data_IF_892666189071
#
_entry.id   IF_892666189071
#
_cell.length_a   1.000
_cell.length_b   1.000
_cell.length_c   1.000
_cell.angle_alpha   90.00
_cell.angle_beta   90.00
_cell.angle_gamma   90.00
#
_symmetry.space_group_name_H-M   'P 1'
#
loop_
_entity.id
_entity.type
_entity.pdbx_description
1 polymer ?
#
# COMPACT_ATOMS: atom_id res chain seq x y z
N UNK A 1 -8.71 59.96 -8.16
CA UNK A 1 -7.77 60.12 -7.73
C UNK A 1 -6.58 59.34 -7.98
N UNK A 2 -5.78 59.39 -8.27
CA UNK A 2 -4.58 59.99 -9.03
C UNK A 2 -3.87 59.67 -8.03
N UNK A 3 -2.45 59.03 -7.71
CA UNK A 3 -0.95 58.97 -8.77
C UNK A 3 -0.11 58.98 -7.80
N UNK A 4 0.95 58.10 -8.49
CA UNK A 4 2.24 57.94 -8.28
C UNK A 4 2.70 57.16 -6.85
N UNK A 5 3.89 55.93 -7.67
CA UNK A 5 4.70 56.23 -7.25
C UNK A 5 5.87 56.81 -7.38
N UNK A 6 6.95 57.60 -6.86
CA UNK A 6 8.47 57.29 -6.60
C UNK A 6 9.41 57.06 -5.30
N UNK A 7 10.41 56.61 -5.53
CA UNK A 7 11.71 56.47 -4.97
C UNK A 7 12.09 57.96 -3.96
N UNK A 8 12.87 57.11 -3.13
CA UNK A 8 14.35 57.23 -2.57
C UNK A 8 15.40 56.42 -2.29
N UNK A 9 16.25 55.56 -2.31
CA UNK A 9 17.57 55.65 -2.69
C UNK A 9 17.77 55.39 -1.75
N UNK A 10 19.14 54.13 -2.02
CA UNK A 10 20.76 54.06 -1.67
C UNK A 10 20.84 54.10 0.17
N UNK A 11 20.60 53.35 0.68
CA UNK A 11 21.67 52.42 1.70
C UNK A 11 22.10 50.98 1.73
N UNK A 12 21.83 50.27 0.60
CA UNK A 12 22.03 48.91 1.19
C UNK A 12 22.74 48.68 0.12
N UNK A 13 24.03 48.86 0.10
CA UNK A 13 25.31 48.43 -0.46
C UNK A 13 26.20 47.70 0.93
N UNK A 14 27.01 46.94 0.81
CA UNK A 14 27.56 45.97 1.91
C UNK A 14 26.83 45.61 2.77
N UNK A 15 26.84 44.29 3.08
CA UNK A 15 26.37 43.67 4.71
C UNK A 15 25.52 42.56 4.43
N UNK A 16 25.02 42.21 3.68
CA UNK A 16 24.10 41.12 3.08
C UNK A 16 24.75 39.81 2.04
N UNK A 17 26.18 39.00 2.89
CA UNK A 17 26.13 37.90 2.82
C UNK A 17 26.79 37.47 3.85
N UNK A 18 26.15 36.97 4.93
CA UNK A 18 26.54 36.24 6.73
C UNK A 18 27.14 35.09 5.80
N UNK A 19 28.71 34.68 5.93
CA UNK A 19 28.48 33.24 5.49
C UNK A 19 28.55 32.32 5.89
N UNK A 20 27.81 31.18 5.76
CA UNK A 20 27.34 30.02 6.42
C UNK A 20 28.77 29.28 7.54
N UNK A 21 28.77 28.88 8.12
CA UNK A 21 29.39 28.19 8.73
C UNK A 21 30.56 27.98 9.01
N UNK A 22 31.56 29.02 10.23
CA UNK A 22 32.76 28.90 10.62
C UNK A 22 33.80 27.62 10.63
N UNK A 23 33.19 26.22 10.54
CA UNK A 23 33.84 25.21 10.63
C UNK A 23 33.96 24.13 9.70
N UNK A 24 33.90 25.09 8.23
CA UNK A 24 34.39 24.44 7.49
C UNK A 24 35.39 25.22 6.57
N UNK A 25 36.95 24.85 6.72
CA UNK A 25 37.77 25.69 6.05
C UNK A 25 37.51 24.99 4.67
N UNK A 26 37.42 25.01 3.81
CA UNK A 26 38.27 24.59 2.22
C UNK A 26 39.48 24.90 1.69
N UNK A 27 40.50 24.34 1.51
CA UNK A 27 41.48 24.62 1.36
C UNK A 27 41.67 25.99 -0.63
N UNK A 28 40.56 25.85 -1.25
CA UNK A 28 40.25 26.29 -2.13
C UNK A 28 38.66 26.80 -2.25
N UNK A 29 37.76 28.13 -2.60
CA UNK A 29 36.38 28.27 -2.62
C UNK A 29 36.11 27.73 -4.35
N UNK A 30 37.33 27.14 -5.13
CA UNK A 30 36.48 26.85 -6.20
C UNK A 30 36.42 25.55 -6.94
N UNK A 31 36.06 25.17 -7.58
CA UNK A 31 35.93 23.41 -7.97
C UNK A 31 36.66 23.34 -8.67
N UNK A 32 37.65 21.97 -8.61
CA UNK A 32 38.25 21.42 -8.94
C UNK A 32 38.47 21.46 -10.40
N UNK A 33 38.78 22.48 -11.08
CA UNK A 33 38.89 22.29 -12.83
C UNK A 33 39.51 20.71 -13.62
N UNK A 34 38.41 19.78 -13.58
CA UNK A 34 38.74 18.84 -14.11
C UNK A 34 38.79 18.86 -15.55
N UNK A 35 38.90 18.11 -16.93
CA UNK A 35 38.58 18.06 -18.07
C UNK A 35 38.10 16.61 -17.96
N UNK A 36 36.47 16.44 -18.75
CA UNK A 36 36.18 15.40 -18.96
C UNK A 36 36.42 14.78 -20.60
N UNK A 37 36.60 13.65 -20.69
CA UNK A 37 37.00 13.45 -21.92
C UNK A 37 36.13 12.73 -22.56
N UNK A 38 35.54 12.18 -24.20
CA UNK A 38 34.42 11.75 -25.01
C UNK A 38 33.91 10.86 -24.14
N UNK A 39 34.38 10.00 -23.37
CA UNK A 39 33.99 8.51 -22.82
C UNK A 39 33.54 9.17 -20.96
N UNK A 40 33.20 10.67 -20.48
CA UNK A 40 33.30 10.82 -19.62
C UNK A 40 34.39 10.28 -18.34
N UNK A 41 35.88 9.64 -19.11
CA UNK A 41 36.62 9.99 -17.83
C UNK A 41 37.19 11.15 -17.83
N UNK A 42 38.07 11.62 -16.73
CA UNK A 42 38.23 12.34 -15.94
C UNK A 42 40.09 12.24 -16.72
N UNK A 43 39.99 13.07 -17.50
CA UNK A 43 41.47 13.05 -18.50
C UNK A 43 42.76 13.82 -17.27
N UNK A 44 42.81 14.92 -16.37
CA UNK A 44 43.61 15.58 -15.51
C UNK A 44 43.00 15.72 -14.29
N UNK A 45 43.69 14.83 -13.92
CA UNK A 45 43.42 15.22 -12.14
C UNK A 45 44.79 16.00 -12.06
N UNK A 46 44.35 17.68 -11.46
CA UNK A 46 45.31 18.58 -11.44
C UNK A 46 46.16 17.67 -10.02
N UNK A 47 47.12 17.42 -10.27
CA UNK A 47 47.98 17.17 -9.25
C UNK A 47 48.43 18.38 -7.90
N UNK A 48 47.10 18.61 -6.95
CA UNK A 48 47.37 18.86 -6.14
C UNK A 48 48.39 18.61 -4.79
N UNK A 49 49.67 19.54 -5.09
CA UNK A 49 50.90 18.69 -4.21
C UNK A 49 49.91 19.04 -2.43
N UNK A 50 50.33 17.36 -2.13
CA UNK A 50 50.05 17.19 -0.75
C UNK A 50 50.73 18.31 -0.03
N UNK A 51 50.16 19.80 0.70
CA UNK A 51 50.44 20.39 1.24
C UNK A 51 50.05 20.78 2.56
N UNK A 52 48.75 19.88 2.81
CA UNK A 52 48.44 19.57 3.88
C UNK A 52 48.26 18.55 5.49
N UNK A 53 48.18 18.33 6.27
CA UNK A 53 48.07 17.25 6.77
C UNK A 53 47.30 16.11 6.12
N UNK A 54 47.63 14.60 6.17
CA UNK A 54 46.81 13.47 5.81
C UNK A 54 45.73 13.50 6.38
N UNK A 55 44.42 13.01 6.02
CA UNK A 55 43.13 12.85 6.34
C UNK A 55 43.51 12.37 7.62
N UNK A 56 44.09 11.08 7.77
CA UNK A 56 44.22 10.41 9.16
C UNK A 56 44.58 11.55 9.97
N UNK A 57 45.81 12.26 9.95
CA UNK A 57 46.00 13.51 11.18
C UNK A 57 45.29 14.10 11.50
N UNK A 58 44.28 14.20 10.33
CA UNK A 58 43.21 15.55 10.68
C UNK A 58 41.99 14.82 11.61
N UNK A 59 41.80 13.61 11.28
CA UNK A 59 40.63 13.09 11.96
C UNK A 59 41.27 12.19 13.21
N UNK A 60 42.65 12.25 13.48
CA UNK A 60 42.77 11.37 14.67
C UNK A 60 43.48 13.13 15.83
N UNK A 61 43.74 14.47 15.33
CA UNK A 61 43.96 15.51 16.02
C UNK A 61 42.30 16.05 16.51
N UNK A 62 41.24 16.05 15.52
CA UNK A 62 39.58 15.97 15.50
C UNK A 62 39.50 15.10 16.87
N UNK A 63 39.29 13.94 16.78
CA UNK A 63 39.24 13.11 17.65
C UNK A 63 39.59 13.04 18.46
N UNK A 64 40.99 13.77 19.22
CA UNK A 64 41.69 14.47 20.14
C UNK A 64 40.70 15.40 21.07
N UNK A 65 40.80 16.12 20.18
CA UNK A 65 40.07 17.90 20.79
C UNK A 65 38.67 17.66 20.82
N UNK A 66 37.84 16.40 20.36
CA UNK A 66 36.41 16.05 20.50
C UNK A 66 36.47 15.02 21.84
N UNK A 67 37.80 15.02 22.52
CA UNK A 67 37.93 13.25 23.49
C UNK A 67 38.27 14.57 24.21
N UNK A 68 39.15 15.93 24.42
CA UNK A 68 39.39 16.59 25.03
C UNK A 68 38.50 17.36 25.71
N UNK A 69 37.36 17.60 24.74
CA UNK A 69 36.80 18.62 24.71
C UNK A 69 35.39 18.19 25.58
N UNK A 70 35.12 16.61 25.81
CA UNK A 70 34.22 15.87 26.04
C UNK A 70 34.65 15.92 27.66
N UNK A 71 35.94 15.38 28.31
CA UNK A 71 36.33 15.23 29.25
C UNK A 71 36.63 16.76 29.64
N UNK A 72 36.46 17.74 29.55
CA UNK A 72 36.61 19.24 30.15
C UNK A 72 34.67 19.29 30.20
N UNK A 73 33.99 19.21 29.26
CA UNK A 73 32.43 19.28 29.82
C UNK A 73 32.06 18.43 30.45
N UNK A 74 32.96 17.14 30.79
CA UNK A 74 32.20 16.06 31.68
C UNK A 74 32.46 16.90 33.29
N UNK A 75 31.08 16.64 33.53
CA UNK A 75 30.29 16.70 35.20
C UNK A 75 31.87 15.75 36.28
N UNK A 76 31.67 15.04 35.67
CA UNK A 76 32.80 14.40 36.72
C UNK A 76 34.49 15.14 36.72
N UNK A 77 35.04 15.74 35.57
CA UNK A 77 36.43 16.58 35.79
C UNK A 77 36.06 17.96 36.34
N UNK A 78 34.95 18.29 36.12
CA UNK A 78 34.51 19.36 36.71
C UNK A 78 34.55 19.13 38.13
N UNK A 79 33.64 18.15 38.20
CA UNK A 79 33.76 18.01 39.75
C UNK A 79 35.42 18.13 40.38
N UNK A 80 35.55 17.18 39.85
CA UNK A 80 37.28 16.94 40.53
C UNK A 80 38.27 18.26 40.51
N UNK A 81 37.74 19.41 39.51
CA UNK A 81 38.74 20.44 39.30
C UNK A 81 38.13 21.05 40.67
N UNK A 82 36.68 21.49 40.82
CA UNK A 82 36.01 21.79 41.53
C UNK A 82 36.75 21.44 43.12
N UNK A 83 36.80 20.27 43.24
CA UNK A 83 37.10 19.95 44.76
C UNK A 83 38.94 20.25 44.96
N UNK A 84 39.57 20.39 44.10
CA UNK A 84 40.94 20.58 43.87
C UNK A 84 41.44 22.03 44.19
N UNK A 85 40.51 22.84 43.57
CA UNK A 85 40.55 24.45 44.25
C UNK A 85 40.13 24.74 44.93
N UNK A 86 38.85 24.27 45.67
CA UNK A 86 38.30 24.07 47.29
C UNK A 86 39.50 24.05 47.96
N UNK A 87 40.04 22.40 48.01
CA UNK A 87 41.22 22.56 48.63
C UNK A 87 42.46 23.50 48.52
N UNK A 88 42.82 23.93 47.06
CA UNK A 88 43.59 24.93 47.43
C UNK A 88 43.40 26.12 47.90
N UNK A 89 42.36 26.51 47.99
CA UNK A 89 41.30 28.02 48.26
C UNK A 89 41.68 27.93 50.03
N UNK A 90 41.29 26.92 50.72
CA UNK A 90 41.16 26.13 52.02
C UNK A 90 42.69 26.77 52.63
N UNK A 91 43.67 25.98 52.11
CA UNK A 91 44.81 26.16 52.12
C UNK A 91 45.99 27.38 52.13
N UNK A 92 44.93 28.54 51.01
CA UNK A 92 45.10 29.84 51.67
C UNK A 92 44.32 30.65 52.54
N UNK A 93 42.95 30.47 52.56
CA UNK A 93 42.58 30.69 53.91
C UNK A 93 43.32 30.76 55.40
N UNK A 94 43.96 29.86 55.67
CA UNK A 94 44.19 29.23 56.88
C UNK A 94 45.60 29.72 56.61
N UNK A 95 46.12 30.11 55.57
CA UNK A 95 47.82 30.72 55.74
C UNK A 95 47.83 31.95 55.82
N UNK A 96 46.37 33.14 55.21
CA UNK A 96 45.95 34.11 55.47
C UNK A 96 45.43 34.38 57.09
N UNK A 97 44.86 33.53 57.50
CA UNK A 97 44.45 33.95 59.56
C UNK A 97 46.07 33.14 60.02
N UNK A 98 46.99 32.90 59.49
CA UNK A 98 48.09 33.04 60.56
C UNK A 98 49.18 34.23 60.06
N UNK A 99 49.05 35.20 59.24
CA UNK A 99 49.26 35.95 58.59
C UNK A 99 48.71 37.37 59.51
N UNK A 100 47.40 36.98 59.63
CA UNK A 100 46.52 38.03 60.74
C UNK A 100 47.36 38.33 62.44
N UNK A 101 47.63 36.61 62.39
CA UNK A 101 47.65 36.23 64.08
C UNK A 101 49.20 37.04 64.08
N UNK A 102 50.45 36.71 63.31
CA UNK A 102 51.69 37.19 63.28
C UNK A 102 51.68 38.84 63.06
N UNK A 103 50.92 39.58 62.25
CA UNK A 103 50.67 41.14 62.27
C UNK A 103 50.51 41.66 63.84
N UNK A 104 49.28 41.05 64.23
CA UNK A 104 48.95 41.25 65.43
C UNK A 104 49.95 41.43 66.43
N UNK A 105 50.69 40.46 66.47
CA UNK A 105 51.99 39.99 67.05
C UNK A 105 53.25 40.78 67.12
N UNK A 106 53.56 41.68 66.25
CA UNK A 106 54.05 42.42 65.24
C UNK A 106 54.18 43.81 66.02
N UNK A 107 52.82 44.60 66.32
CA UNK A 107 52.33 45.72 66.74
C UNK A 107 52.82 45.72 68.53
N UNK A 108 53.14 44.36 68.64
CA UNK A 108 53.55 44.19 70.11
C UNK A 108 54.84 44.01 70.27
N UNK A 109 55.88 43.38 69.98
CA UNK A 109 57.08 43.53 69.24
C UNK A 109 57.41 44.51 69.56
N UNK A 110 57.14 45.96 68.22
CA UNK A 110 57.43 46.74 67.69
C UNK A 110 57.16 47.98 68.56
N UNK A 111 56.48 47.97 69.81
CA UNK A 111 55.72 48.51 70.95
C UNK A 111 56.70 48.52 71.93
N UNK A 112 57.31 47.36 72.27
CA UNK A 112 58.47 46.87 73.21
C UNK A 112 59.49 47.46 72.85
N UNK A 113 60.01 46.99 71.33
CA UNK A 113 61.53 47.76 70.78
C UNK A 113 61.59 49.19 71.22
N UNK A 114 60.41 49.67 70.63
CA UNK A 114 60.46 51.53 70.82
C UNK A 114 60.62 51.80 72.43
N UNK A 115 59.62 51.31 73.20
CA UNK A 115 59.93 51.15 74.77
C UNK A 115 61.51 51.23 75.51
N UNK A 116 62.09 50.36 74.84
CA UNK A 116 63.19 49.97 74.93
C UNK A 116 64.33 50.68 74.70
N UNK A 117 64.10 50.95 73.38
CA UNK A 117 64.74 52.48 72.73
C UNK A 117 64.62 53.63 73.35
N UNK A 118 63.71 53.82 73.72
CA UNK A 118 63.54 55.12 74.49
C UNK A 118 63.85 54.72 75.71
N UNK A 119 64.11 53.93 76.65
CA UNK A 119 64.68 54.01 77.73
C UNK A 119 66.35 53.79 77.48
N UNK A 120 67.07 53.26 76.59
CA UNK A 120 68.24 53.17 76.34
C UNK A 120 69.05 54.35 75.74
N UNK A 121 67.93 55.44 75.32
CA UNK A 121 68.26 56.66 74.56
C UNK A 121 68.34 57.82 76.35
N UNK A 122 67.71 57.33 77.18
CA UNK A 122 67.72 58.53 78.52
C UNK A 122 69.37 58.56 79.06
N UNK A 123 70.10 57.45 78.76
CA UNK A 123 71.17 56.50 79.43
C UNK A 123 72.62 57.05 78.81
N UNK A 124 72.16 57.56 77.58
CA UNK A 124 73.60 57.39 76.56
C UNK A 124 73.48 59.08 76.15
N UNK A 125 74.94 59.24 75.44
CA UNK A 125 75.16 60.92 75.31
C UNK A 125 76.09 60.60 74.10
N UNK A 126 76.66 61.77 73.24
CA UNK A 126 76.98 61.93 72.06
C UNK A 126 76.54 61.27 70.90
N UNK A 127 77.47 60.12 69.96
CA UNK A 127 76.84 59.79 68.83
C UNK A 127 76.16 58.57 68.92
N UNK A 128 76.49 57.92 70.37
CA UNK A 128 75.64 56.48 70.57
C UNK A 128 74.44 57.43 71.02
N UNK A 129 73.80 58.16 70.86
CA UNK A 129 72.34 58.50 71.46
C UNK A 129 71.64 58.90 69.86
N UNK A 130 72.81 59.45 68.85
CA UNK A 130 71.93 59.55 67.79
C UNK A 130 71.99 58.67 66.75
N UNK A 131 72.58 57.67 66.89
CA UNK A 131 72.06 56.18 66.35
C UNK A 131 70.83 55.47 67.26
N UNK A 132 70.60 55.58 68.12
CA UNK A 132 69.58 55.43 69.32
C UNK A 132 68.50 55.96 68.73
N UNK A 133 68.40 57.19 68.68
CA UNK A 133 67.53 58.10 67.87
C UNK A 133 66.82 57.99 66.45
N UNK A 134 67.93 57.31 65.87
CA UNK A 134 67.75 57.08 64.32
C UNK A 134 67.38 55.61 64.18
N UNK A 135 67.42 54.72 65.51
CA UNK A 135 66.86 53.05 65.62
C UNK A 135 65.32 53.76 65.78
N UNK A 136 64.80 54.83 66.26
CA UNK A 136 63.62 54.94 66.76
C UNK A 136 63.08 55.41 65.59
N UNK A 137 63.37 56.30 65.34
CA UNK A 137 62.75 56.40 63.56
C UNK A 137 62.53 55.77 62.47
N UNK A 138 63.38 54.82 63.12
CA UNK A 138 62.99 53.01 61.90
C UNK A 138 61.90 52.19 62.18
N UNK A 139 61.99 52.44 63.73
CA UNK A 139 60.81 51.63 64.48
C UNK A 139 59.47 52.28 64.27
N UNK A 140 59.40 53.14 64.46
CA UNK A 140 58.21 54.35 64.31
C UNK A 140 57.65 54.15 62.73
N UNK A 141 58.69 54.41 62.02
CA UNK A 141 58.67 54.00 60.48
C UNK A 141 57.85 52.79 59.84
N UNK A 142 58.24 51.49 60.48
CA UNK A 142 57.64 50.49 60.49
C UNK A 142 56.57 50.07 61.45
N UNK A 143 56.21 50.53 62.10
CA UNK A 143 54.88 50.61 62.96
C UNK A 143 54.00 51.15 61.76
N UNK A 144 54.13 52.11 61.48
CA UNK A 144 52.83 52.77 60.13
C UNK A 144 53.01 52.14 59.27
N UNK A 145 53.80 51.66 58.61
CA UNK A 145 53.87 50.65 57.62
C UNK A 145 53.24 49.30 57.59
N UNK A 146 53.35 48.95 58.74
CA UNK A 146 52.76 47.62 59.77
C UNK A 146 50.71 48.02 59.42
N UNK A 147 50.88 49.01 60.50
CA UNK A 147 49.32 49.68 60.53
C UNK A 147 48.75 49.98 58.63
N UNK A 148 49.21 50.60 57.91
CA UNK A 148 48.96 51.19 56.37
C UNK A 148 49.11 49.21 55.84
N UNK A 149 49.50 48.43 56.08
CA UNK A 149 49.35 46.88 55.60
C UNK A 149 47.84 45.83 55.99
N UNK A 150 48.01 46.69 57.41
CA UNK A 150 47.11 45.77 57.85
C UNK A 150 45.26 46.37 57.62
N UNK A 151 45.38 47.57 57.09
CA UNK A 151 44.53 48.28 56.36
C UNK A 151 44.39 47.81 55.43
N UNK A 152 44.79 47.76 54.45
CA UNK A 152 44.74 47.03 53.04
C UNK A 152 44.52 45.62 53.19
N UNK A 153 44.66 44.90 54.53
CA UNK A 153 44.06 43.55 54.36
C UNK A 153 42.81 43.48 54.69
N UNK A 154 42.29 44.39 55.55
CA UNK A 154 40.81 44.55 56.25
C UNK A 154 39.93 44.87 54.95
N UNK A 155 40.38 46.11 54.19
CA UNK A 155 40.12 46.23 52.97
C UNK A 155 39.78 45.37 51.85
N UNK A 156 40.58 44.36 51.70
CA UNK A 156 40.53 42.96 50.71
C UNK A 156 39.77 42.02 51.30
N UNK A 157 39.97 41.57 52.68
CA UNK A 157 38.79 40.71 53.72
C UNK A 157 37.09 41.05 53.49
N UNK A 158 37.18 42.44 53.17
CA UNK A 158 35.52 43.06 52.83
C UNK A 158 34.96 42.43 51.65
N UNK A 159 36.16 43.22 50.76
CA UNK A 159 35.82 43.00 49.40
C UNK A 159 35.73 41.03 48.92
N UNK A 160 36.49 40.76 49.45
CA UNK A 160 36.75 38.42 49.21
C UNK A 160 34.96 38.32 49.82
N UNK A 161 34.76 39.05 50.90
CA UNK A 161 33.72 39.05 51.63
C UNK A 161 31.91 39.18 50.41
N UNK A 162 32.52 39.99 50.06
CA UNK A 162 31.32 40.14 49.32
C UNK A 162 30.93 39.60 48.05
N UNK A 163 32.45 39.26 47.70
CA UNK A 163 33.26 38.07 46.41
C UNK A 163 32.00 36.81 46.93
N UNK A 164 32.53 36.08 48.50
CA UNK A 164 32.35 35.37 48.36
C UNK A 164 30.28 35.43 48.28
N UNK A 165 29.94 36.28 48.72
CA UNK A 165 28.21 36.08 48.72
C UNK A 165 27.24 36.18 47.53
N UNK A 166 28.08 36.69 46.32
CA UNK A 166 28.00 36.90 44.94
C UNK A 166 28.01 35.21 44.62
N UNK A 167 29.30 34.53 44.91
CA UNK A 167 29.61 33.73 44.33
C UNK A 167 28.81 32.73 44.95
N UNK A 168 28.07 32.51 46.18
CA UNK A 168 27.37 31.77 46.79
C UNK A 168 25.98 32.03 46.19
N UNK A 169 25.20 33.73 46.35
CA UNK A 169 24.07 33.59 45.01
C UNK A 169 24.20 32.49 43.89
N UNK A 170 24.89 33.10 43.10
CA UNK A 170 25.14 32.34 41.35
C UNK A 170 25.44 30.87 41.94
N UNK A 171 25.72 30.11 42.75
CA UNK A 171 26.14 28.49 42.81
C UNK A 171 24.40 28.02 43.21
N UNK A 172 23.70 29.13 43.59
CA UNK A 172 22.18 28.49 44.65
C UNK A 172 21.41 29.05 43.04
N UNK A 173 21.57 30.02 42.59
CA UNK A 173 20.65 30.27 41.00
C UNK A 173 21.08 29.43 40.34
N UNK A 174 22.23 28.71 39.78
CA UNK A 174 22.60 27.73 38.99
C UNK A 174 22.17 26.46 39.73
N UNK A 175 22.16 26.00 40.99
CA UNK A 175 21.64 24.88 41.15
C UNK A 175 20.33 25.11 41.19
N UNK A 176 19.25 25.78 41.21
CA UNK A 176 17.74 26.07 40.67
C UNK A 176 17.30 25.83 39.10
N UNK A 177 18.49 26.46 38.65
CA UNK A 177 18.24 26.62 37.15
C UNK A 177 18.65 24.85 36.85
N UNK A 178 19.09 24.07 37.14
CA UNK A 178 19.56 22.89 36.72
C UNK A 178 18.37 21.84 36.59
N UNK A 179 18.06 21.96 38.46
CA UNK A 179 17.07 21.47 38.70
C UNK A 179 16.21 21.54 38.27
N UNK A 180 15.67 22.57 38.24
CA UNK A 180 14.28 23.28 37.51
C UNK A 180 14.33 22.65 35.74
N UNK A 181 15.30 22.59 34.82
CA UNK A 181 15.88 22.18 34.05
C UNK A 181 15.24 20.63 33.67
N UNK A 182 16.10 19.67 34.65
CA UNK A 182 16.02 18.31 34.70
C UNK A 182 14.58 18.08 35.25
N UNK A 183 13.49 19.20 35.57
CA UNK A 183 12.21 18.52 36.26
C UNK A 183 11.17 18.50 34.94
N UNK A 184 11.81 19.58 34.37
CA UNK A 184 11.41 20.00 32.98
C UNK A 184 11.12 18.80 31.96
N UNK A 185 12.25 18.39 31.92
CA UNK A 185 13.09 16.97 31.15
C UNK A 185 12.22 16.05 31.17
N UNK A 186 12.35 15.61 32.72
CA UNK A 186 11.45 14.30 33.08
C UNK A 186 10.16 14.53 32.71
N UNK A 187 9.51 15.80 32.83
CA UNK A 187 7.88 16.01 32.75
C UNK A 187 7.92 15.58 31.20
N UNK A 188 8.73 16.20 30.43
CA UNK A 188 8.50 15.67 28.89
C UNK A 188 9.07 14.33 28.46
N UNK A 189 9.57 13.20 28.94
CA UNK A 189 10.28 12.43 28.63
C UNK A 189 8.96 11.32 29.48
N UNK A 190 8.27 11.93 30.52
CA UNK A 190 7.26 10.86 30.91
C UNK A 190 6.06 11.40 30.25
N UNK A 191 6.33 12.50 29.77
CA UNK A 191 4.87 12.44 29.01
C UNK A 191 4.78 11.57 27.32
N UNK A 192 6.12 11.76 26.91
CA UNK A 192 6.43 11.41 25.74
C UNK A 192 6.25 9.61 25.71
N UNK A 193 6.84 9.15 26.54
CA UNK A 193 6.49 7.93 27.25
C UNK A 193 4.89 7.46 27.21
N UNK A 194 4.42 8.01 27.87
CA UNK A 194 2.82 7.87 28.31
C UNK A 194 2.22 8.15 26.61
N UNK A 195 2.42 8.78 26.07
CA UNK A 195 2.19 8.29 24.43
C UNK A 195 2.25 7.66 23.97
N UNK A 196 3.97 7.25 24.30
CA UNK A 196 4.13 5.80 23.40
C UNK A 196 3.35 4.95 23.83
N UNK A 197 3.41 4.37 25.40
CA UNK A 197 2.28 3.65 25.82
C UNK A 197 1.00 3.08 24.89
N UNK A 198 0.66 4.26 25.33
CA UNK A 198 -0.63 4.69 24.51
C UNK A 198 -0.64 4.20 22.76
N UNK A 199 -0.07 4.57 22.40
CA UNK A 199 0.01 4.05 20.55
C UNK A 199 0.48 2.10 20.59
N UNK A 200 0.99 2.11 21.62
CA UNK A 200 0.98 0.60 22.22
C UNK A 200 0.36 -0.16 22.79
N UNK A 201 -0.85 0.32 23.24
CA UNK A 201 -1.36 0.00 23.70
C UNK A 201 -2.71 -0.44 22.81
N UNK A 202 -3.29 0.48 21.83
CA UNK A 202 -3.63 0.79 20.37
C UNK A 202 -3.26 -0.22 19.19
N UNK A 203 -1.98 -0.09 19.36
CA UNK A 203 -1.76 -1.07 18.45
C UNK A 203 -2.01 -2.55 18.66
N UNK A 204 -1.35 -3.14 19.88
CA UNK A 204 -1.65 -4.41 19.83
C UNK A 204 -3.42 -4.46 20.42
N UNK A 205 -4.37 -3.33 20.74
CA UNK A 205 -5.96 -3.95 20.31
C UNK A 205 -6.30 -4.19 19.25
N UNK A 206 -5.93 -3.21 18.42
CA UNK A 206 -5.81 -3.49 16.50
C UNK A 206 -5.89 -5.03 16.41
N UNK A 207 -4.63 -5.01 16.48
CA UNK A 207 -4.30 -6.66 16.13
C UNK A 207 -4.64 -7.81 17.00
N UNK A 208 -5.56 -7.65 18.13
CA UNK A 208 -6.37 -8.34 18.75
C UNK A 208 -8.02 -8.49 17.74
N UNK A 209 -8.43 -7.17 17.77
CA UNK A 209 -9.60 -7.31 17.07
C UNK A 209 -9.56 -7.60 15.23
N UNK A 210 -8.15 -7.38 14.86
CA UNK A 210 -8.07 -8.22 13.55
C UNK A 210 -8.24 -9.41 13.33
N UNK A 211 -7.51 -10.17 14.44
CA UNK A 211 -7.16 -11.26 14.37
C UNK A 211 -8.58 -11.99 15.02
N UNK A 212 -9.46 -11.29 15.65
CA UNK A 212 -10.41 -11.75 16.17
C UNK A 212 -11.79 -11.72 14.73
N UNK A 213 -12.26 -10.67 14.17
CA UNK A 213 -12.44 -10.67 12.85
C UNK A 213 -12.43 -11.83 12.01
N UNK A 214 -10.92 -11.32 11.59
CA UNK A 214 -10.60 -12.36 10.36
C UNK A 214 -11.18 -13.78 10.87
N UNK A 215 -11.12 -14.40 11.84
CA UNK A 215 -11.72 -15.56 12.43
C UNK A 215 -12.80 -15.47 12.24
N UNK A 216 -14.16 -14.86 12.65
CA UNK A 216 -15.44 -14.82 12.69
C UNK A 216 -15.52 -14.60 11.14
N UNK A 217 -15.30 -13.91 10.36
CA UNK A 217 -15.54 -13.67 8.86
C UNK A 217 -15.34 -15.12 7.91
N UNK A 218 -14.36 -15.82 8.63
CA UNK A 218 -13.83 -17.02 8.03
C UNK A 218 -14.87 -18.19 8.52
N UNK A 219 -15.06 -18.24 9.67
CA UNK A 219 -15.94 -18.77 10.68
C UNK A 219 -17.53 -19.07 9.62
N UNK A 220 -17.93 -17.32 9.59
CA UNK A 220 -19.30 -17.24 8.81
C UNK A 220 -19.79 -17.47 7.22
N UNK A 221 -18.01 -17.42 6.77
CA UNK A 221 -17.72 -17.72 5.31
C UNK A 221 -18.06 -19.76 5.38
N UNK A 222 -17.18 -20.14 6.47
CA UNK A 222 -17.33 -21.59 6.30
C UNK A 222 -19.56 -22.30 6.39
N UNK A 223 -19.91 -21.45 7.30
CA UNK A 223 -21.43 -22.07 7.25
C UNK A 223 -22.02 -21.67 5.95
N UNK A 224 -21.91 -20.34 5.42
CA UNK A 224 -22.43 -19.85 4.19
C UNK A 224 -22.18 -21.21 3.22
N UNK A 225 -20.43 -21.73 3.02
CA UNK A 225 -20.14 -22.62 1.99
C UNK A 225 -20.89 -23.82 2.07
N UNK A 226 -21.31 -24.45 3.69
CA UNK A 226 -22.15 -25.22 4.11
C UNK A 226 -23.41 -25.78 3.62
N UNK A 227 -24.11 -24.01 4.13
CA UNK A 227 -25.63 -24.04 3.65
C UNK A 227 -25.53 -24.38 2.16
N UNK A 228 -25.22 -23.73 1.29
CA UNK A 228 -25.04 -23.67 -0.42
C UNK A 228 -24.87 -24.80 -0.53
N UNK A 229 -23.81 -26.01 0.19
CA UNK A 229 -23.74 -27.17 -0.51
C UNK A 229 -24.80 -27.93 -0.08
N UNK A 230 -25.54 -28.05 1.20
CA UNK A 230 -26.65 -28.55 1.85
C UNK A 230 -27.99 -28.32 0.80
N UNK A 231 -28.32 -27.35 0.47
CA UNK A 231 -29.31 -26.42 -0.69
C UNK A 231 -28.72 -27.25 -1.86
N UNK A 232 -28.26 -27.38 -2.59
CA UNK A 232 -27.61 -27.83 -3.79
C UNK A 232 -27.72 -29.32 -3.68
N UNK A 233 -27.23 -30.13 -2.72
CA UNK A 233 -27.77 -31.70 -2.27
C UNK A 233 -29.26 -31.96 -1.87
N UNK A 234 -29.85 -31.15 -1.74
CA UNK A 234 -31.36 -31.14 -1.43
C UNK A 234 -32.07 -31.50 -3.09
N UNK A 235 -31.92 -30.08 -3.55
CA UNK A 235 -32.27 -29.88 -4.88
C UNK A 235 -31.62 -30.13 -6.31
N UNK A 236 -30.94 -31.22 -5.99
CA UNK A 236 -30.03 -31.91 -7.48
C UNK A 236 -30.72 -32.66 -7.92
N UNK A 237 -31.16 -34.20 -6.81
CA UNK A 237 -32.07 -35.08 -7.03
C UNK A 237 -33.73 -34.75 -7.20
N UNK A 238 -34.03 -33.64 -6.73
CA UNK A 238 -35.70 -33.59 -6.94
C UNK A 238 -35.60 -33.50 -8.14
N UNK A 239 -34.76 -32.32 -9.03
CA UNK A 239 -34.40 -31.97 -10.32
C UNK A 239 -34.71 -33.43 -11.29
N UNK A 240 -33.88 -33.77 -11.37
CA UNK A 240 -33.59 -35.23 -11.86
C UNK A 240 -34.71 -35.99 -11.81
N UNK A 241 -35.08 -36.28 -10.75
CA UNK A 241 -36.96 -37.01 -10.38
C UNK A 241 -37.96 -36.37 -11.24
N UNK A 242 -38.09 -35.21 -10.96
CA UNK A 242 -39.35 -34.53 -11.84
C UNK A 242 -39.04 -34.28 -13.79
N UNK A 243 -37.71 -34.57 -14.07
CA UNK A 243 -38.02 -34.60 -15.08
C UNK A 243 -37.96 -35.94 -15.75
N UNK A 244 -37.93 -36.98 -14.64
CA UNK A 244 -37.60 -38.48 -15.18
C UNK A 244 -39.09 -38.75 -15.02
N UNK A 245 -39.81 -38.41 -13.77
CA UNK A 245 -41.37 -38.16 -14.07
C UNK A 245 -42.02 -37.61 -15.41
N UNK A 246 -41.67 -36.44 -16.04
CA UNK A 246 -42.42 -35.90 -17.20
C UNK A 246 -42.24 -36.60 -18.36
N UNK A 247 -40.76 -37.05 -18.33
CA UNK A 247 -39.82 -38.10 -19.26
C UNK A 247 -41.11 -39.31 -19.44
N UNK A 248 -41.18 -39.96 -18.66
CA UNK A 248 -42.09 -41.32 -18.71
C UNK A 248 -43.52 -41.05 -18.96
N UNK A 249 -44.04 -39.69 -18.66
CA UNK A 249 -45.54 -39.48 -19.00
C UNK A 249 -45.34 -39.17 -20.62
N UNK A 250 -44.61 -38.64 -21.20
CA UNK A 250 -44.30 -38.20 -22.43
C UNK A 250 -44.87 -39.36 -23.34
N UNK A 251 -43.40 -40.39 -22.56
CA UNK A 251 -43.57 -41.96 -23.75
C UNK A 251 -44.78 -42.51 -23.06
N UNK A 252 -45.25 -42.39 -21.87
CA UNK A 252 -47.18 -43.08 -22.46
C UNK A 252 -47.93 -42.22 -23.29
N UNK A 253 -47.87 -41.20 -23.57
CA UNK A 253 -48.54 -40.24 -24.32
C UNK A 253 -48.28 -40.49 -26.05
N UNK A 254 -47.06 -40.59 -25.76
CA UNK A 254 -46.12 -41.34 -27.04
C UNK A 254 -47.27 -42.57 -27.37
N UNK A 255 -46.81 -43.45 -26.87
CA UNK A 255 -47.30 -44.82 -27.20
C UNK A 255 -48.70 -44.75 -27.26
N UNK A 256 -49.72 -44.32 -26.58
CA UNK A 256 -50.87 -43.99 -26.53
C UNK A 256 -51.23 -43.24 -27.77
N UNK A 257 -50.54 -42.02 -28.52
CA UNK A 257 -51.23 -41.26 -30.56
C UNK A 257 -50.49 -42.37 -30.75
N UNK A 258 -49.43 -43.17 -30.62
CA UNK A 258 -48.96 -44.43 -31.85
C UNK A 258 -50.15 -45.37 -32.12
N UNK A 259 -50.88 -45.46 -30.88
CA UNK A 259 -51.67 -46.22 -30.89
C UNK A 259 -52.87 -46.33 -31.72
N UNK A 260 -53.73 -44.97 -31.61
CA UNK A 260 -54.53 -44.27 -32.31
C UNK A 260 -54.12 -44.17 -33.78
N UNK A 261 -53.33 -43.66 -33.75
CA UNK A 261 -52.63 -43.32 -35.48
C UNK A 261 -52.92 -44.51 -36.18
N UNK A 262 -52.26 -45.57 -35.36
CA UNK A 262 -52.32 -47.12 -36.47
C UNK A 262 -53.61 -47.58 -36.52
N UNK A 263 -54.49 -47.38 -35.45
CA UNK A 263 -56.06 -47.89 -35.70
C UNK A 263 -56.28 -46.60 -36.78
N UNK A 264 -56.24 -45.50 -36.89
CA UNK A 264 -57.11 -44.27 -37.84
C UNK A 264 -56.50 -44.82 -38.90
N UNK A 265 -54.87 -45.44 -39.21
CA UNK A 265 -54.48 -45.00 -40.43
C UNK A 265 -55.15 -46.80 -41.15
N UNK A 266 -55.58 -48.02 -40.30
CA UNK A 266 -56.30 -48.90 -40.55
C UNK A 266 -57.70 -48.76 -40.89
N UNK A 267 -58.66 -47.92 -40.24
CA UNK A 267 -59.84 -47.23 -40.30
C UNK A 267 -59.94 -46.56 -41.57
N UNK A 268 -58.63 -46.20 -42.11
CA UNK A 268 -58.58 -45.26 -43.07
C UNK A 268 -58.42 -45.72 -44.60
N UNK A 269 -58.11 -47.05 -44.41
CA UNK A 269 -57.50 -48.04 -45.51
C UNK A 269 -59.07 -48.77 -45.80
N UNK A 270 -59.80 -49.15 -44.61
CA UNK A 270 -60.73 -50.09 -44.66
C UNK A 270 -62.06 -49.11 -45.22
N UNK A 271 -62.28 -47.64 -45.22
CA UNK A 271 -62.87 -47.04 -45.51
C UNK A 271 -62.69 -46.49 -47.09
N UNK A 272 -61.18 -46.40 -47.45
CA UNK A 272 -60.86 -46.03 -48.96
C UNK A 272 -61.15 -48.07 -49.67
N UNK A 273 -61.21 -48.50 -49.20
CA UNK A 273 -61.72 -50.14 -50.02
C UNK A 273 -63.06 -50.13 -50.29
N UNK A 274 -63.82 -49.61 -49.14
CA UNK A 274 -65.03 -49.66 -49.15
C UNK A 274 -65.88 -48.56 -50.29
N UNK A 275 -65.29 -47.36 -50.84
CA UNK A 275 -65.41 -46.28 -51.34
C UNK A 275 -65.31 -46.72 -52.83
N UNK A 276 -63.66 -47.33 -53.28
CA UNK A 276 -63.85 -48.15 -54.09
C UNK A 276 -64.56 -48.98 -54.69
N UNK A 277 -65.11 -49.97 -53.88
CA UNK A 277 -66.26 -50.95 -54.13
C UNK A 277 -67.02 -50.46 -54.34
N UNK A 278 -67.90 -49.54 -53.95
CA UNK A 278 -69.10 -48.93 -54.65
C UNK A 278 -69.37 -48.04 -55.61
N UNK A 279 -68.66 -47.86 -56.37
CA UNK A 279 -68.36 -47.62 -57.68
C UNK A 279 -68.09 -48.07 -58.69
N UNK A 280 -67.33 -49.63 -58.52
CA UNK A 280 -67.11 -50.57 -59.62
C UNK A 280 -68.61 -51.13 -60.17
N UNK A 281 -68.91 -50.58 -60.95
CA UNK A 281 -69.66 -51.27 -61.98
C UNK A 281 -69.41 -52.37 -62.85
N UNK A 282 -68.29 -51.96 -63.79
CA UNK A 282 -67.56 -52.87 -64.20
C UNK A 282 -66.41 -53.98 -63.60
N UNK A 283 -65.68 -54.74 -64.05
CA UNK A 283 -64.58 -55.66 -63.69
C UNK A 283 -63.80 -56.06 -64.47
N UNK A 284 -62.76 -56.24 -64.60
CA UNK A 284 -61.97 -56.89 -65.67
C UNK A 284 -61.39 -58.26 -65.29
N UNK A 285 -61.92 -59.41 -65.52
CA UNK A 285 -61.95 -61.08 -65.35
C UNK A 285 -61.03 -61.42 -66.34
N UNK A 286 -60.32 -62.24 -65.77
CA UNK A 286 -59.62 -62.90 -66.39
C UNK A 286 -57.66 -62.62 -65.93
N UNK A 287 -56.59 -64.04 -66.12
CA UNK A 287 -55.26 -63.78 -65.38
C UNK A 287 -55.40 -62.67 -66.37
N UNK A 288 -54.07 -61.74 -65.55
CA UNK A 288 -53.56 -60.92 -66.28
C UNK A 288 -51.95 -61.50 -66.48
N UNK A 289 -52.19 -62.56 -67.31
CA UNK A 289 -50.36 -63.17 -67.59
C UNK A 289 -50.20 -62.67 -68.95
N UNK A 290 -49.20 -62.59 -69.68
CA UNK A 290 -49.15 -62.16 -71.34
C UNK A 290 -50.26 -64.15 -72.27
N UNK A 291 -50.37 -63.76 -72.87
CA UNK A 291 -51.46 -64.83 -73.72
C UNK A 291 -52.37 -65.21 -73.41
N UNK A 292 -53.04 -64.36 -71.81
CA UNK A 292 -54.68 -65.06 -71.52
C UNK A 292 -55.60 -63.57 -72.11
N UNK A 293 -56.50 -64.24 -72.35
CA UNK A 293 -57.82 -63.33 -72.37
C UNK A 293 -58.39 -62.37 -71.35
N UNK A 294 -58.23 -60.98 -71.59
CA UNK A 294 -59.03 -60.25 -70.35
C UNK A 294 -60.62 -60.15 -70.89
N UNK A 295 -61.13 -59.87 -70.52
CA UNK A 295 -62.57 -59.75 -71.04
C UNK A 295 -63.27 -58.82 -69.44
N UNK A 296 -64.29 -57.92 -69.82
CA UNK A 296 -64.77 -56.97 -69.18
C UNK A 296 -66.12 -57.54 -68.81
N UNK A 297 -66.45 -57.81 -67.68
CA UNK A 297 -67.61 -58.37 -66.90
C UNK A 297 -68.68 -57.29 -66.41
N UNK A 298 -69.48 -57.32 -66.43
CA UNK A 298 -70.61 -56.25 -65.72
C UNK A 298 -70.76 -56.80 -64.31
N UNK A 299 -70.54 -56.00 -62.86
CA UNK A 299 -71.30 -56.44 -61.87
C UNK A 299 -72.06 -56.43 -61.02
N UNK A 300 -72.67 -55.67 -61.48
CA UNK A 300 -74.22 -55.59 -60.94
C UNK A 300 -75.20 -55.61 -62.41
N UNK A 301 -76.25 -55.98 -61.96
CA UNK A 301 -77.33 -56.19 -63.21
C UNK A 301 -78.09 -54.61 -63.34
N UNK A 302 -77.18 -53.85 -62.41
CA UNK A 302 -77.67 -51.91 -63.06
C UNK A 302 -76.84 -51.55 -64.07
N UNK A 303 -75.71 -52.64 -64.59
CA UNK A 303 -75.15 -52.19 -65.67
C UNK A 303 -75.25 -52.23 -66.60
N UNK A 304 -74.36 -51.12 -67.95
CA UNK A 304 -75.91 -51.65 -68.98
C UNK A 304 -74.67 -52.48 -70.11
N UNK A 305 -75.74 -53.17 -70.86
CA UNK A 305 -75.36 -54.31 -71.82
C UNK A 305 -74.66 -53.73 -72.71
N UNK A 306 -73.27 -54.82 -72.56
CA UNK A 306 -71.80 -54.31 -73.39
C UNK A 306 -71.60 -54.12 -74.67
N UNK A 307 -72.79 -54.77 -75.28
CA UNK A 307 -73.18 -54.19 -76.62
C UNK A 307 -73.51 -53.03 -77.17
N UNK A 308 -74.00 -52.37 -75.92
CA UNK A 308 -74.51 -50.83 -76.10
C UNK A 308 -73.50 -50.13 -75.73
N UNK A 309 -72.11 -50.47 -75.26
CA UNK A 309 -71.03 -49.54 -74.78
C UNK A 309 -69.62 -49.39 -75.68
N UNK A 310 -69.45 -48.06 -75.67
CA UNK A 310 -68.12 -48.07 -76.83
C UNK A 310 -66.95 -48.44 -75.85
N UNK A 311 -66.53 -49.71 -75.80
CA UNK A 311 -65.39 -50.30 -75.20
C UNK A 311 -63.91 -49.64 -75.67
N UNK A 312 -63.15 -49.35 -75.14
CA UNK A 312 -61.66 -48.41 -75.51
C UNK A 312 -60.67 -49.66 -74.83
N UNK A 313 -59.94 -49.91 -75.36
CA UNK A 313 -58.41 -50.42 -74.72
C UNK A 313 -57.15 -49.23 -74.67
N UNK A 314 -56.81 -49.34 -73.81
CA UNK A 314 -55.33 -48.36 -73.47
C UNK A 314 -54.38 -49.27 -73.09
N UNK A 315 -53.05 -48.83 -74.00
CA UNK A 315 -51.74 -49.75 -73.09
C UNK A 315 -51.36 -48.38 -72.23
N UNK A 316 -50.71 -48.72 -71.26
CA UNK A 316 -50.23 -47.63 -70.21
C UNK A 316 -48.30 -47.76 -70.63
N UNK A 317 -47.86 -46.36 -70.89
CA UNK A 317 -46.39 -46.51 -71.17
C UNK A 317 -45.60 -46.44 -69.84
N UNK A 318 -44.51 -47.44 -69.99
CA UNK A 318 -43.87 -47.80 -68.60
C UNK A 318 -43.62 -46.08 -67.39
N UNK A 319 -43.53 -45.21 -68.40
CA UNK A 319 -42.46 -43.97 -67.29
C UNK A 319 -43.81 -43.07 -67.18
N UNK A 320 -44.54 -42.99 -67.77
CA UNK A 320 -45.37 -41.67 -67.80
C UNK A 320 -46.95 -42.31 -67.24
N UNK A 321 -47.89 -41.63 -66.28
CA UNK A 321 -49.31 -41.40 -66.40
C UNK A 321 -50.45 -41.48 -67.60
N UNK A 322 -49.66 -41.10 -68.97
CA UNK A 322 -49.99 -40.89 -70.63
C UNK A 322 -50.34 -42.32 -71.12
N UNK A 323 -51.55 -42.52 -71.25
CA UNK A 323 -52.37 -43.70 -72.05
C UNK A 323 -52.17 -43.56 -73.12
N UNK A 324 -52.46 -44.88 -74.02
CA UNK A 324 -52.43 -44.73 -75.67
C UNK A 324 -53.45 -45.62 -76.13
N UNK A 325 -54.46 -44.91 -76.68
CA UNK A 325 -55.34 -45.89 -77.13
C UNK A 325 -54.81 -47.03 -78.75
N UNK A 326 -55.33 -48.44 -78.74
CA UNK A 326 -55.29 -49.18 -79.38
C UNK A 326 -56.10 -49.03 -80.51
N UNK A 327 -55.49 -48.50 -81.91
CA UNK A 327 -56.59 -47.80 -82.98
C UNK A 327 -57.16 -49.32 -83.58
N UNK A 328 -57.17 -50.95 -83.88
CA UNK A 328 -57.87 -51.08 -84.48
C UNK A 328 -58.59 -52.18 -83.55
N UNK A 329 -59.16 -51.28 -82.64
CA UNK A 329 -60.18 -52.01 -81.45
C UNK A 329 -61.77 -52.04 -81.92
N UNK A 330 -62.21 -51.92 -83.26
CA UNK A 330 -63.32 -51.26 -83.22
C UNK A 330 -63.92 -52.50 -84.02
N UNK A 331 -63.57 -53.25 -85.15
CA UNK A 331 -64.11 -54.09 -85.99
C UNK A 331 -63.76 -55.72 -85.65
N UNK A 332 -62.74 -56.18 -84.60
CA UNK A 332 -63.24 -57.75 -84.66
C UNK A 332 -63.58 -58.28 -83.09
N UNK A 333 -64.54 -58.81 -82.67
CA UNK A 333 -65.43 -59.32 -81.97
C UNK A 333 -65.75 -58.76 -80.69
N UNK A 334 -66.78 -58.33 -80.14
CA UNK A 334 -67.19 -57.03 -79.13
C UNK A 334 -66.26 -57.10 -77.66
N UNK A 335 -66.41 -58.40 -77.29
CA UNK A 335 -66.26 -58.90 -75.67
C UNK A 335 -65.16 -59.51 -75.58
N UNK A 336 -63.68 -59.61 -76.46
CA UNK A 336 -62.89 -60.16 -75.87
C UNK A 336 -61.39 -59.98 -76.44
N UNK A 337 -60.33 -59.80 -76.04
CA UNK A 337 -59.00 -59.60 -76.28
C UNK A 337 -57.66 -59.97 -75.77
N UNK A 338 -56.82 -61.15 -76.30
CA UNK A 338 -55.46 -61.56 -76.10
C UNK A 338 -54.51 -60.28 -75.56
N UNK A 339 -54.07 -60.82 -74.29
CA UNK A 339 -53.21 -59.24 -73.47
C UNK A 339 -52.00 -59.41 -74.40
N UNK A 340 -51.49 -58.28 -74.49
CA UNK A 340 -50.27 -57.63 -74.73
C UNK A 340 -50.12 -56.54 -73.34
N UNK A 341 -48.26 -56.71 -72.82
CA UNK A 341 -48.46 -56.53 -71.34
C UNK A 341 -49.04 -54.55 -71.32
N UNK A 342 -49.55 -54.76 -70.13
CA UNK A 342 -49.76 -53.38 -69.77
C UNK A 342 -51.31 -52.53 -70.15
N UNK A 343 -52.43 -53.07 -70.58
CA UNK A 343 -53.88 -52.90 -70.99
C UNK A 343 -54.73 -52.65 -69.51
N UNK A 344 -55.13 -51.08 -70.26
CA UNK A 344 -55.78 -50.49 -69.27
C UNK A 344 -57.70 -50.16 -70.02
N UNK A 345 -58.83 -50.59 -69.34
CA UNK A 345 -60.03 -50.25 -69.89
C UNK A 345 -60.78 -49.11 -69.36
N UNK A 346 -61.39 -48.10 -70.64
CA UNK A 346 -62.19 -47.11 -70.97
C UNK A 346 -63.46 -47.06 -71.12
N UNK A 347 -64.69 -46.77 -70.61
CA UNK A 347 -65.76 -46.75 -71.38
C UNK A 347 -65.81 -45.12 -71.78
N UNK A 348 -66.39 -45.24 -72.87
CA UNK A 348 -67.40 -43.35 -73.62
C UNK A 348 -68.60 -43.50 -73.91
N UNK A 349 -69.31 -42.74 -73.69
CA UNK A 349 -70.68 -42.58 -74.32
C UNK A 349 -70.89 -41.91 -75.52
N UNK A 350 -71.24 -41.97 -76.01
CA UNK A 350 -71.80 -41.83 -78.00
C UNK A 350 -71.89 -40.42 -78.45
N UNK A 351 -71.44 -39.84 -79.27
CA UNK A 351 -71.77 -38.29 -79.80
C UNK A 351 -73.71 -38.60 -81.15
N UNK A 352 -73.99 -37.91 -80.60
CA UNK A 352 -74.88 -37.91 -82.06
C UNK A 352 -75.04 -37.14 -83.10
N UNK A 353 -75.42 -38.30 -84.17
CA UNK A 353 -75.43 -37.19 -85.68
C UNK A 353 -76.73 -36.37 -85.87
N UNK A 354 -75.77 -34.98 -86.73
CA UNK A 354 -76.97 -34.54 -87.00
C UNK A 354 -78.04 -35.09 -88.38
N UNK A 355 -79.35 -34.81 -88.69
CA UNK A 355 -79.47 -33.93 -90.23
C UNK A 355 -80.77 -33.46 -89.69
N UNK A 356 -81.70 -32.78 -90.68
CA UNK A 356 -82.36 -31.78 -91.17
C UNK A 356 -84.15 -32.58 -90.45
N UNK A 357 -84.86 -31.72 -90.38
CA UNK A 357 -85.73 -31.02 -91.40
C UNK A 357 -86.42 -30.09 -90.69
#
# INVERSE_FOLDING_TARGET
MTKVSPELEDEIQMQAVLSVSADVSFASSRFPKYKIGADSQILDEAREDPKGPSLKDVVAEETLQLSEQHKRLSVRHLASKFDKNLAAAAKLSDEAKLREVASLEGHVLLKKLRDALESLRGRLAGLNKEDVEKAISMVEALAVKLTQKEGELIHEKFEVKKLVNFLKQASEDAKKLVNQEKSFACAEIESARAVVQRIGEALEEQERNSRSSGKQEMEGLMEEVQEARKIRLLHQPSKVMDMEHELRALKIQIREKSTISVKLQKELALSRRAEENRHQLYELSGSETLGSILRVHPCSDEAMELSRCSIQWYRLLCDSSRREPIADAENQGKDSKTLHPFLVLIFTSPTKPFLSS
#
